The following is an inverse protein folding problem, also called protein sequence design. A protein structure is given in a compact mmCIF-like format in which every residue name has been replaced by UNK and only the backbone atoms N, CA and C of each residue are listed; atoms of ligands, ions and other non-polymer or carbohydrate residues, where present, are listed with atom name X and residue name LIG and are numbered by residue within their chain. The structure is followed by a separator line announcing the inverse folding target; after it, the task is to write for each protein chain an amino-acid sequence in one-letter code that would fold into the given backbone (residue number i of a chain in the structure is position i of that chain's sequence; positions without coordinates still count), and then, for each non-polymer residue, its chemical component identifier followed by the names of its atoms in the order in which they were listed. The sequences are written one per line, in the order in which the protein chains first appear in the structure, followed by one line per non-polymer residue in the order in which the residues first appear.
data_IF_665083254422
#
_entry.id   IF_665083254422
#
_cell.length_a   1.000
_cell.length_b   1.000
_cell.length_c   1.000
_cell.angle_alpha   90.00
_cell.angle_beta   90.00
_cell.angle_gamma   90.00
#
_symmetry.space_group_name_H-M   'P 1'
#
loop_
_entity.id
_entity.type
_entity.pdbx_description
1 polymer ?
#
# COMPACT_ATOMS: atom_id res chain seq x y z
N UNK A 1 20.31 34.00 -10.55
CA UNK A 1 19.68 35.11 -11.49
C UNK A 1 18.10 34.46 -11.68
N UNK A 2 17.08 34.33 -11.57
CA UNK A 2 15.96 33.43 -11.90
C UNK A 2 15.86 34.04 -13.64
N UNK A 3 15.49 32.87 -14.00
CA UNK A 3 14.88 33.06 -15.30
C UNK A 3 13.57 33.82 -15.62
N UNK A 4 13.76 34.37 -16.70
CA UNK A 4 12.56 35.17 -16.79
C UNK A 4 11.21 34.34 -16.71
N UNK A 5 11.02 33.05 -17.98
CA UNK A 5 10.62 31.70 -18.27
C UNK A 5 10.94 30.51 -17.15
N UNK A 6 11.30 30.48 -15.82
CA UNK A 6 11.38 29.69 -15.18
C UNK A 6 10.77 28.00 -14.98
N UNK A 7 9.47 28.35 -15.45
CA UNK A 7 8.59 27.19 -15.39
C UNK A 7 8.44 26.56 -16.46
N UNK A 8 9.60 26.74 -17.58
CA UNK A 8 9.57 26.38 -19.00
C UNK A 8 11.28 26.08 -19.15
N UNK A 9 11.84 26.83 -18.46
CA UNK A 9 13.19 26.77 -18.51
C UNK A 9 14.04 25.95 -17.44
N UNK A 10 13.40 25.75 -16.46
CA UNK A 10 14.11 25.26 -15.89
C UNK A 10 13.12 24.03 -14.62
N UNK A 11 12.39 23.20 -15.88
CA UNK A 11 11.59 21.94 -15.28
C UNK A 11 12.41 20.95 -14.35
N UNK A 12 12.31 19.74 -13.75
CA UNK A 12 13.29 18.77 -13.44
C UNK A 12 14.31 19.60 -12.35
N UNK A 13 14.49 21.02 -12.36
CA UNK A 13 15.92 21.64 -11.28
C UNK A 13 15.39 22.53 -10.83
N UNK A 14 13.90 23.13 -10.72
CA UNK A 14 13.18 23.96 -9.85
C UNK A 14 13.70 24.19 -8.86
N UNK A 15 14.06 23.43 -7.77
CA UNK A 15 14.50 23.86 -6.51
C UNK A 15 15.84 24.02 -6.06
N UNK A 16 16.68 24.06 -7.67
CA UNK A 16 18.07 25.02 -7.43
C UNK A 16 18.06 26.31 -7.43
N UNK A 17 17.04 27.00 -8.05
CA UNK A 17 16.69 28.47 -8.06
C UNK A 17 16.16 28.34 -6.79
N UNK A 18 16.60 29.56 -6.05
CA UNK A 18 16.06 29.95 -4.22
C UNK A 18 14.82 30.93 -4.78
N UNK A 19 14.73 31.07 -5.70
CA UNK A 19 13.56 32.18 -5.44
C UNK A 19 12.01 31.21 -6.17
N UNK A 20 12.41 30.46 -6.46
CA UNK A 20 11.27 29.29 -7.22
C UNK A 20 10.85 28.11 -5.64
N UNK A 21 11.77 28.30 -4.55
CA UNK A 21 11.15 27.98 -3.60
C UNK A 21 10.12 27.60 -2.81
N UNK A 22 9.68 29.62 -2.99
CA UNK A 22 8.92 29.84 -2.12
C UNK A 22 7.40 29.08 -2.31
N UNK A 23 7.72 29.29 -4.58
CA UNK A 23 6.64 29.21 -5.18
C UNK A 23 6.19 27.42 -4.84
N UNK A 24 7.02 26.56 -4.49
CA UNK A 24 7.18 24.86 -4.11
C UNK A 24 6.37 24.54 -2.92
N UNK A 25 6.72 25.80 -2.22
CA UNK A 25 6.26 26.13 -0.18
C UNK A 25 4.77 25.91 -0.36
N UNK A 26 4.91 27.14 -1.02
CA UNK A 26 2.78 27.41 -1.19
C UNK A 26 2.29 26.31 -1.88
N UNK A 27 2.60 25.67 -2.70
CA UNK A 27 2.09 25.26 -3.52
C UNK A 27 1.94 23.83 -2.60
N UNK A 28 3.01 23.41 -1.85
CA UNK A 28 3.05 22.29 -1.25
C UNK A 28 1.93 22.54 0.16
N UNK A 29 1.65 23.70 0.92
CA UNK A 29 0.76 24.27 1.77
C UNK A 29 -0.48 24.36 1.17
N UNK A 30 -0.59 24.41 -0.10
CA UNK A 30 -1.87 24.80 -0.79
C UNK A 30 -2.37 22.62 -0.57
N UNK A 31 -1.61 22.14 -0.96
CA UNK A 31 -2.56 20.90 -0.84
C UNK A 31 -2.69 20.13 0.71
N UNK A 32 -1.73 20.69 1.62
CA UNK A 32 -2.02 20.44 3.37
C UNK A 32 -3.35 21.10 3.60
N UNK A 33 -3.90 22.04 2.62
CA UNK A 33 -5.22 22.71 2.93
C UNK A 33 -6.42 22.35 2.21
N UNK A 34 -6.08 21.81 0.75
CA UNK A 34 -6.78 20.70 0.48
C UNK A 34 -7.29 19.99 0.85
N UNK A 35 -6.53 18.83 1.27
CA UNK A 35 -6.42 17.46 2.44
C UNK A 35 -7.22 18.03 3.19
N UNK A 36 -7.72 18.80 4.56
CA UNK A 36 -9.08 18.67 4.47
C UNK A 36 -9.99 19.05 4.46
N UNK A 37 -10.14 19.35 3.00
CA UNK A 37 -11.66 18.90 2.56
C UNK A 37 -11.86 17.31 2.66
N UNK A 38 -11.19 16.50 2.13
CA UNK A 38 -11.61 15.25 2.23
C UNK A 38 -12.39 15.02 1.10
N UNK A 39 -12.96 15.31 0.23
CA UNK A 39 -12.94 14.99 -1.07
C UNK A 39 -12.16 14.65 -1.87
N UNK A 40 -13.40 13.47 -3.16
CA UNK A 40 -12.22 13.36 -4.27
C UNK A 40 -12.16 14.33 -5.12
N UNK A 41 -12.74 14.85 -4.83
CA UNK A 41 -12.15 16.52 -6.50
C UNK A 41 -11.20 17.04 -5.51
N UNK A 42 -10.82 17.12 -4.64
CA UNK A 42 -9.78 17.37 -3.45
C UNK A 42 -8.66 17.11 -3.61
N UNK A 43 -8.79 15.42 -3.08
CA UNK A 43 -7.89 14.22 -3.90
C UNK A 43 -7.21 14.32 -5.19
N UNK A 44 -8.09 14.48 -6.33
CA UNK A 44 -7.78 14.81 -7.62
C UNK A 44 -6.86 15.94 -7.57
N UNK A 45 -7.24 17.16 -7.56
CA UNK A 45 -6.41 18.18 -7.42
C UNK A 45 -5.36 18.31 -6.74
N UNK A 46 -5.34 17.54 -5.71
CA UNK A 46 -3.59 17.54 -4.94
C UNK A 46 -2.98 16.25 -6.00
N UNK A 47 -3.37 15.58 -5.95
CA UNK A 47 -2.80 14.45 -7.22
C UNK A 47 -1.53 15.52 -8.63
N UNK A 48 -3.01 16.39 -9.03
CA UNK A 48 -2.46 17.47 -10.14
C UNK A 48 -1.21 18.01 -9.35
N UNK A 49 -1.26 18.99 -8.57
CA UNK A 49 -0.46 20.27 -7.99
C UNK A 49 0.66 18.86 -7.66
N UNK A 50 0.82 17.80 -6.78
CA UNK A 50 2.03 16.90 -6.75
C UNK A 50 2.60 16.77 -8.03
N UNK A 51 2.02 15.89 -9.05
CA UNK A 51 2.90 16.01 -10.07
C UNK A 51 3.50 16.66 -10.85
N UNK A 52 3.00 17.70 -11.24
CA UNK A 52 3.29 19.35 -11.06
C UNK A 52 4.87 19.80 -10.90
N UNK A 53 4.40 19.58 -9.33
CA UNK A 53 5.75 19.66 -8.39
C UNK A 53 7.09 19.17 -8.65
N UNK A 54 6.67 17.50 -8.92
CA UNK A 54 7.69 16.45 -9.56
C UNK A 54 8.31 16.96 -10.44
N UNK A 55 7.47 16.99 -11.94
CA UNK A 55 7.92 17.80 -12.46
C UNK A 55 8.72 18.78 -12.92
N UNK A 56 8.68 19.92 -12.20
CA UNK A 56 8.92 20.84 -11.93
C UNK A 56 10.63 20.49 -11.19
N UNK A 57 10.17 19.80 -10.02
CA UNK A 57 11.48 19.49 -8.92
C UNK A 57 11.49 17.68 -8.91
N UNK A 58 12.31 16.92 -10.29
CA UNK A 58 12.11 15.57 -10.52
C UNK A 58 13.18 15.13 -9.73
N UNK A 59 13.96 15.60 -8.61
CA UNK A 59 14.64 15.19 -7.33
C UNK A 59 13.99 14.77 -5.79
N UNK A 60 12.73 15.79 -6.20
CA UNK A 60 11.97 15.74 -4.82
C UNK A 60 12.88 15.93 -3.85
N UNK A 61 12.98 17.06 -3.86
CA UNK A 61 13.43 17.88 -2.87
C UNK A 61 12.24 18.28 -1.07
N UNK A 62 11.19 17.82 -1.64
CA UNK A 62 9.69 17.89 -0.84
C UNK A 62 9.25 16.73 -0.25
N UNK A 63 9.70 15.38 -0.31
CA UNK A 63 9.24 14.38 -0.11
C UNK A 63 7.88 13.83 -1.13
N UNK A 64 7.42 14.34 -1.78
CA UNK A 64 5.72 14.28 -2.74
C UNK A 64 6.01 13.43 -3.54
N UNK A 65 6.97 12.44 -3.45
CA UNK A 65 7.22 10.79 -3.77
C UNK A 65 6.21 9.64 -2.79
N UNK A 66 6.57 10.26 -1.66
CA UNK A 66 6.16 9.54 -0.51
C UNK A 66 4.61 9.79 -0.28
N UNK A 67 4.10 10.71 -0.75
CA UNK A 67 2.53 11.29 -0.69
C UNK A 67 1.76 10.46 -1.88
N UNK A 68 2.52 10.86 -3.10
CA UNK A 68 1.22 10.41 -4.47
C UNK A 68 0.84 9.11 -4.27
N UNK A 69 1.36 7.94 -3.99
CA UNK A 69 0.95 6.62 -4.00
C UNK A 69 -0.08 6.76 -3.19
N UNK A 70 -0.73 6.81 -2.05
CA UNK A 70 -1.81 6.76 -1.43
C UNK A 70 -2.84 7.53 -2.15
N UNK A 71 -2.42 8.77 -2.17
CA UNK A 71 -3.26 9.56 -2.65
C UNK A 71 -4.19 8.67 -4.34
N UNK A 72 -3.39 8.08 -5.08
CA UNK A 72 -3.68 7.51 -6.60
C UNK A 72 -4.63 6.47 -5.84
N UNK A 73 -4.19 5.58 -4.84
CA UNK A 73 -5.15 4.51 -4.35
C UNK A 73 -6.42 4.71 -3.86
N UNK A 74 -6.61 6.38 -3.05
CA UNK A 74 -7.82 6.84 -3.01
C UNK A 74 -8.64 7.09 -4.29
N UNK A 75 -8.03 7.19 -5.49
CA UNK A 75 -8.75 7.62 -6.65
C UNK A 75 -9.27 6.20 -7.68
N UNK A 76 -8.68 5.28 -7.23
CA UNK A 76 -8.51 4.16 -7.83
C UNK A 76 -7.66 3.97 -9.14
N UNK A 77 -6.87 4.49 -9.11
CA UNK A 77 -5.83 4.99 -9.83
C UNK A 77 -4.50 3.69 -9.56
N UNK A 78 -4.76 2.38 -9.37
CA UNK A 78 -3.97 1.28 -9.36
C UNK A 78 -2.85 1.42 -10.10
N UNK A 79 -3.11 1.12 -11.40
CA UNK A 79 -2.07 1.05 -12.06
C UNK A 79 -0.92 1.82 -12.04
N UNK A 80 -1.14 3.16 -12.15
CA UNK A 80 -0.54 4.49 -11.69
C UNK A 80 0.23 3.94 -10.45
N UNK A 81 -0.26 4.04 -9.66
CA UNK A 81 0.41 3.88 -8.14
C UNK A 81 1.21 2.86 -8.60
N UNK A 82 1.34 1.35 -8.84
CA UNK A 82 1.70 0.66 -9.13
C UNK A 82 3.03 0.86 -9.81
N UNK A 83 2.75 1.26 -10.83
CA UNK A 83 3.92 2.34 -12.06
C UNK A 83 5.33 3.56 -11.17
N UNK A 84 4.44 4.13 -10.88
CA UNK A 84 5.22 5.17 -10.17
C UNK A 84 5.84 4.91 -8.57
N UNK A 85 5.39 3.95 -7.77
CA UNK A 85 6.48 3.24 -6.93
C UNK A 85 7.43 2.28 -7.86
N UNK A 86 6.94 1.72 -8.90
CA UNK A 86 8.45 0.74 -9.19
C UNK A 86 9.46 1.58 -10.18
N UNK A 87 8.66 2.30 -10.82
CA UNK A 87 9.97 3.50 -11.51
C UNK A 87 10.91 3.99 -10.44
N UNK A 88 10.61 4.54 -9.11
CA UNK A 88 10.92 4.83 -7.91
C UNK A 88 12.10 3.88 -7.58
N UNK A 89 11.54 2.92 -7.42
CA UNK A 89 12.31 1.74 -6.79
C UNK A 89 13.30 1.34 -7.71
N UNK A 90 12.95 0.97 -9.18
CA UNK A 90 13.89 0.25 -9.84
C UNK A 90 14.69 1.00 -10.85
N UNK A 91 13.68 1.65 -11.41
CA UNK A 91 14.12 2.50 -12.73
C UNK A 91 15.33 4.10 -12.28
N UNK A 92 14.73 4.50 -11.64
CA UNK A 92 15.47 5.74 -10.97
C UNK A 92 17.03 5.84 -10.51
N UNK A 93 17.20 4.64 -10.63
CA UNK A 93 18.71 4.44 -9.99
C UNK A 93 19.26 4.62 -10.75
N UNK A 94 18.93 4.40 -11.93
CA UNK A 94 20.36 4.31 -13.36
C UNK A 94 19.94 5.73 -13.92
N UNK A 95 19.45 6.20 -13.39
CA UNK A 95 19.55 8.03 -14.00
C UNK A 95 20.49 8.87 -12.76
N UNK A 96 21.56 9.21 -13.47
CA UNK A 96 22.94 9.93 -13.05
C UNK A 96 22.28 11.43 -13.43
N UNK A 97 21.36 11.89 -14.04
CA UNK A 97 21.20 13.29 -14.23
C UNK A 97 19.77 13.22 -14.43
N UNK A 98 19.29 13.72 -12.91
CA UNK A 98 17.62 14.25 -12.78
C UNK A 98 17.76 15.40 -13.96
N UNK A 99 18.34 16.16 -14.57
CA UNK A 99 18.36 16.96 -15.41
C UNK A 99 18.14 17.12 -17.29
N UNK A 100 18.50 15.36 -17.45
CA UNK A 100 18.11 15.09 -18.60
C UNK A 100 17.09 15.19 -18.67
N UNK A 101 16.20 15.21 -20.03
CA UNK A 101 15.35 14.32 -20.89
C UNK A 101 14.52 14.05 -20.27
N UNK A 102 13.16 14.35 -20.56
CA UNK A 102 12.01 13.71 -19.85
C UNK A 102 11.56 12.07 -20.60
N UNK A 103 12.46 11.57 -21.52
CA UNK A 103 11.88 10.58 -21.67
C UNK A 103 12.04 9.33 -21.00
N UNK A 104 13.04 9.42 -20.00
CA UNK A 104 13.02 8.06 -18.65
C UNK A 104 12.06 8.16 -17.58
N UNK A 105 12.00 9.46 -16.98
CA UNK A 105 11.30 10.54 -15.83
C UNK A 105 9.99 9.63 -16.01
N UNK A 106 9.78 8.96 -14.78
CA UNK A 106 8.35 8.15 -15.13
C UNK A 106 8.07 7.21 -16.34
N UNK A 107 8.67 6.71 -16.88
CA UNK A 107 9.03 5.67 -17.91
C UNK A 107 8.01 4.48 -18.05
N UNK A 108 7.86 4.10 -16.40
CA UNK A 108 7.31 2.85 -16.23
C UNK A 108 5.47 2.91 -16.63
N UNK A 109 5.17 2.31 -17.19
CA UNK A 109 3.58 2.17 -17.68
C UNK A 109 3.61 0.76 -17.98
N UNK A 110 1.96 0.23 -17.31
CA UNK A 110 1.03 -0.55 -17.25
C UNK A 110 2.05 -2.06 -17.02
N UNK A 111 2.83 -1.66 -16.10
CA UNK A 111 3.55 -3.00 -15.76
C UNK A 111 2.46 -3.81 -14.67
N UNK A 112 3.57 -5.44 -14.77
CA UNK A 112 2.47 -6.37 -13.96
C UNK A 112 2.11 -5.96 -12.35
N UNK A 113 1.47 -5.50 -11.85
CA UNK A 113 0.97 -5.06 -10.58
C UNK A 113 0.39 -6.31 -9.79
N UNK A 114 0.66 -7.78 -10.54
CA UNK A 114 0.14 -9.23 -9.74
C UNK A 114 2.03 -9.89 -9.48
N UNK A 115 2.84 -8.95 -10.32
CA UNK A 115 4.46 -10.10 -10.34
C UNK A 115 4.96 -9.91 -9.09
N UNK A 116 5.75 -10.95 -8.75
CA UNK A 116 5.92 -11.27 -7.54
C UNK A 116 6.98 -9.89 -6.81
N UNK A 117 7.02 -9.92 -5.48
CA UNK A 117 7.73 -8.56 -5.46
C UNK A 117 9.34 -8.47 -4.32
N UNK A 118 9.70 -9.45 -5.16
CA UNK A 118 11.08 -9.55 -4.67
C UNK A 118 12.87 -8.89 -4.91
N UNK A 119 12.12 -8.11 -6.17
CA UNK A 119 12.53 -7.12 -6.26
C UNK A 119 12.93 -5.84 -5.37
N UNK A 120 11.85 -5.63 -4.29
CA UNK A 120 12.14 -5.39 -2.88
C UNK A 120 13.01 -5.68 -1.77
N UNK A 121 13.58 -6.92 -2.51
CA UNK A 121 14.71 -7.60 -1.49
C UNK A 121 15.79 -7.47 -1.40
N UNK A 122 16.01 -6.39 -3.07
CA UNK A 122 17.44 -5.98 -3.16
C UNK A 122 18.13 -4.91 -3.04
N UNK A 123 17.28 -3.69 -2.16
CA UNK A 123 17.48 -2.59 -1.63
C UNK A 123 16.29 -2.05 -0.67
N UNK A 124 17.06 -1.06 0.06
CA UNK A 124 15.84 -0.51 0.83
C UNK A 124 14.71 0.21 0.40
N UNK A 125 13.87 -0.27 0.49
CA UNK A 125 12.09 0.43 0.57
C UNK A 125 11.84 1.80 1.29
N UNK A 126 11.67 2.38 0.64
CA UNK A 126 11.03 3.94 1.61
C UNK A 126 9.72 3.30 1.93
N UNK A 127 9.43 3.05 3.61
CA UNK A 127 8.06 2.54 4.47
C UNK A 127 7.00 2.89 3.44
N UNK A 128 6.46 4.50 2.78
CA UNK A 128 5.84 4.77 2.71
C UNK A 128 5.69 4.14 1.11
N UNK A 129 6.43 4.01 0.34
CA UNK A 129 6.64 3.00 -1.25
C UNK A 129 6.03 1.33 -0.57
N UNK A 130 6.33 0.86 0.42
CA UNK A 130 6.10 -0.14 0.58
C UNK A 130 4.77 -0.41 1.21
N UNK A 131 3.87 0.62 2.28
CA UNK A 131 3.18 0.91 2.77
C UNK A 131 2.01 0.69 1.48
N UNK A 132 2.00 1.33 0.52
CA UNK A 132 1.23 1.86 -0.58
C UNK A 132 1.03 0.48 -1.65
N UNK A 133 2.24 -0.13 -1.33
CA UNK A 133 2.02 -1.41 -2.49
C UNK A 133 1.26 -2.48 -1.64
N UNK A 134 1.60 -2.41 -0.19
CA UNK A 134 1.34 -3.60 0.57
C UNK A 134 -0.43 -2.86 0.55
N UNK A 135 -0.74 -2.09 0.33
CA UNK A 135 -2.63 -1.42 0.19
C UNK A 135 -2.88 -2.13 -0.83
N UNK A 136 -2.37 -1.80 -1.80
CA UNK A 136 -2.45 -2.11 -3.44
C UNK A 136 -2.61 -3.84 -3.63
N UNK A 137 -1.81 -4.64 -3.03
CA UNK A 137 -2.11 -5.80 -2.95
C UNK A 137 -2.52 -6.35 -1.87
N UNK A 138 -3.24 -5.99 -0.69
CA UNK A 138 -4.28 -6.00 -0.33
C UNK A 138 -5.66 -6.11 -0.66
N UNK A 139 -6.03 -4.82 -1.60
CA UNK A 139 -6.95 -4.48 -2.54
C UNK A 139 -6.95 -5.32 -3.15
N UNK A 140 -6.34 -5.70 -4.17
CA UNK A 140 -6.47 -7.26 -5.08
C UNK A 140 -6.89 -8.57 -4.41
N UNK A 141 -6.07 -8.48 -3.42
CA UNK A 141 -6.59 -9.83 -2.84
C UNK A 141 -8.24 -9.82 -2.18
N UNK A 142 -8.43 -8.57 -1.57
CA UNK A 142 -9.63 -8.54 -1.44
C UNK A 142 -10.82 -8.60 -2.51
N UNK A 143 -10.41 -8.13 -3.54
CA UNK A 143 -11.63 -8.58 -4.99
C UNK A 143 -11.23 -9.49 -5.52
N UNK A 144 -10.26 -10.76 -5.32
CA UNK A 144 -10.32 -11.62 -5.93
C UNK A 144 -10.91 -12.85 -4.82
N UNK A 145 -11.15 -12.46 -3.63
CA UNK A 145 -11.58 -13.59 -2.65
C UNK A 145 -13.45 -12.89 -2.74
N UNK A 146 -13.21 -11.40 -3.10
CA UNK A 146 -15.06 -11.41 -3.18
C UNK A 146 -15.59 -11.99 -4.75
N UNK A 147 -15.08 -11.63 -5.51
CA UNK A 147 -14.94 -12.26 -6.60
C UNK A 147 -15.46 -13.86 -6.49
N UNK A 148 -14.74 -14.48 -5.94
CA UNK A 148 -14.69 -16.49 -5.31
C UNK A 148 -15.92 -16.32 -4.78
N UNK A 149 -16.19 -15.64 -3.93
CA UNK A 149 -17.26 -15.70 -2.96
C UNK A 149 -18.74 -15.32 -3.45
N UNK A 150 -18.70 -14.31 -4.75
CA UNK A 150 -19.71 -14.38 -5.15
C UNK A 150 -20.06 -15.22 -6.52
N UNK A 151 -19.24 -15.55 -6.84
CA UNK A 151 -19.09 -17.04 -7.80
C UNK A 151 -20.06 -18.45 -7.13
N UNK A 152 -19.90 -18.10 -6.15
CA UNK A 152 -20.24 -19.12 -5.07
C UNK A 152 -21.70 -19.15 -4.49
N UNK A 153 -21.84 -17.79 -4.68
CA UNK A 153 -23.22 -17.44 -4.20
C UNK A 153 -24.58 -17.61 -5.20
N UNK A 154 -23.84 -17.20 -6.63
CA UNK A 154 -24.25 -17.56 -8.03
C UNK A 154 -24.38 -18.82 -8.12
N UNK A 155 -23.55 -19.67 -7.39
CA UNK A 155 -23.82 -21.08 -8.18
C UNK A 155 -24.99 -21.83 -7.94
N UNK A 156 -25.33 -22.48 -9.16
CA UNK A 156 -27.21 -23.07 -8.72
C UNK A 156 -27.91 -22.34 -8.98
N UNK A 157 -27.88 -20.63 -9.38
CA UNK A 157 -28.92 -19.83 -9.71
C UNK A 157 -29.15 -19.51 -11.23
N UNK A 158 -30.10 -19.57 -12.18
CA UNK A 158 -30.65 -19.91 -13.02
C UNK A 158 -30.66 -18.13 -13.70
N UNK A 159 -29.79 -16.99 -14.20
CA UNK A 159 -29.60 -15.78 -13.94
C UNK A 159 -29.38 -15.63 -15.27
N UNK A 160 -29.69 -14.66 -15.70
CA UNK A 160 -28.83 -14.69 -17.35
C UNK A 160 -27.28 -13.98 -16.92
N UNK A 161 -26.42 -14.33 -18.28
CA UNK A 161 -24.79 -13.91 -18.10
C UNK A 161 -24.64 -12.74 -17.67
N UNK A 162 -25.45 -11.71 -18.75
CA UNK A 162 -25.22 -10.01 -17.75
C UNK A 162 -25.23 -10.26 -16.46
N UNK A 163 -26.63 -10.42 -16.13
CA UNK A 163 -25.99 -9.84 -14.45
C UNK A 163 -25.37 -10.14 -13.83
N UNK A 164 -24.90 -11.68 -14.20
CA UNK A 164 -23.75 -12.20 -13.63
C UNK A 164 -22.84 -11.28 -13.76
N UNK A 165 -22.19 -11.21 -14.65
CA UNK A 165 -21.07 -10.49 -14.98
C UNK A 165 -21.46 -9.04 -14.39
N UNK A 166 -22.47 -8.56 -14.57
CA UNK A 166 -22.58 -6.93 -13.38
C UNK A 166 -22.48 -7.46 -12.09
N UNK A 167 -22.77 -8.13 -11.47
CA UNK A 167 -22.77 -8.54 -10.36
C UNK A 167 -21.34 -9.05 -9.68
N UNK A 168 -20.36 -9.74 -10.87
CA UNK A 168 -19.33 -9.90 -10.36
C UNK A 168 -18.29 -8.57 -10.43
N UNK A 169 -18.52 -8.01 -11.50
CA UNK A 169 -18.10 -6.53 -11.76
C UNK A 169 -18.07 -5.67 -10.55
N UNK A 170 -19.39 -5.63 -10.16
CA UNK A 170 -19.35 -4.23 -8.98
C UNK A 170 -19.04 -5.14 -7.35
N UNK A 171 -18.25 -6.45 -7.41
CA UNK A 171 -18.15 -7.34 -6.32
C UNK A 171 -16.47 -6.28 -6.11
N UNK A 172 -16.25 -6.41 -7.06
CA UNK A 172 -14.59 -5.30 -7.05
C UNK A 172 -14.56 -3.82 -7.46
N UNK A 173 -13.54 -3.34 -6.43
CA UNK A 173 -12.90 -2.48 -6.18
C UNK A 173 -11.99 -1.75 -7.39
N UNK A 174 -10.82 -2.41 -7.45
CA UNK A 174 -9.81 -2.25 -8.39
C UNK A 174 -10.02 -2.30 -9.78
N UNK A 175 -9.91 -1.05 -10.31
CA UNK A 175 -9.67 -1.33 -12.02
C UNK A 175 -9.10 -2.68 -12.47
N UNK A 176 -7.56 -2.92 -12.04
CA UNK A 176 -6.96 -3.64 -12.42
C UNK A 176 -8.03 -5.14 -11.97
N UNK A 177 -8.79 -5.61 -11.44
CA UNK A 177 -9.44 -6.62 -10.81
C UNK A 177 -10.22 -6.75 -12.02
N UNK A 178 -10.99 -6.13 -12.97
CA UNK A 178 -11.68 -6.10 -13.90
C UNK A 178 -11.24 -7.43 -14.86
N UNK A 179 -9.79 -7.44 -14.76
CA UNK A 179 -9.62 -8.51 -16.06
C UNK A 179 -9.78 -9.92 -15.75
N UNK A 180 -10.24 -9.93 -14.03
CA UNK A 180 -9.89 -11.26 -13.19
C UNK A 180 -11.03 -11.82 -13.30
N UNK A 181 -12.68 -10.98 -14.04
CA UNK A 181 -13.99 -12.07 -14.36
C UNK A 181 -14.21 -12.81 -14.85
N UNK A 182 -12.83 -12.72 -15.93
CA UNK A 182 -12.88 -14.23 -17.10
C UNK A 182 -11.70 -15.15 -16.50
N UNK A 183 -10.96 -14.99 -15.42
CA UNK A 183 -10.44 -16.51 -15.09
C UNK A 183 -11.37 -17.50 -14.27
N UNK A 184 -10.90 -18.67 -14.52
CA UNK A 184 -11.33 -19.36 -13.54
C UNK A 184 -11.53 -19.76 -12.63
N UNK A 185 -12.05 -20.65 -11.35
CA UNK A 185 -12.01 -20.67 -9.89
C UNK A 185 -10.33 -21.14 -9.37
N UNK A 186 -9.79 -22.03 -10.56
CA UNK A 186 -8.64 -22.85 -9.93
C UNK A 186 -7.56 -21.38 -10.15
N UNK A 187 -7.88 -20.72 -11.35
CA UNK A 187 -6.60 -19.46 -11.72
C UNK A 187 -7.27 -18.34 -10.65
N UNK A 188 -7.85 -17.84 -10.11
CA UNK A 188 -8.52 -17.09 -8.70
C UNK A 188 -7.72 -17.67 -7.52
N UNK A 189 -8.18 -19.29 -7.28
CA UNK A 189 -6.84 -19.98 -5.93
C UNK A 189 -5.68 -19.75 -5.93
N UNK A 190 -5.15 -19.74 -7.21
CA UNK A 190 -4.19 -19.39 -7.59
C UNK A 190 -3.36 -17.89 -7.16
N UNK A 191 -3.88 -17.00 -7.68
CA UNK A 191 -3.81 -15.74 -7.68
C UNK A 191 -3.54 -15.41 -6.40
N UNK A 192 -5.19 -15.62 -5.31
CA UNK A 192 -5.10 -15.63 -4.33
C UNK A 192 -3.79 -16.34 -3.43
N UNK A 193 -3.59 -17.38 -3.41
CA UNK A 193 -2.37 -17.86 -2.64
C UNK A 193 -1.17 -17.04 -3.22
N UNK A 194 -0.47 -16.39 -4.70
CA UNK A 194 0.37 -15.65 -4.87
C UNK A 194 -0.20 -14.73 -3.52
N UNK A 195 -1.10 -13.55 -3.84
CA UNK A 195 -1.61 -12.50 -3.07
C UNK A 195 -1.27 -12.65 -1.80
N UNK A 196 -1.78 -13.63 -1.01
CA UNK A 196 -1.26 -13.81 0.20
C UNK A 196 0.24 -14.02 -0.03
N UNK A 197 0.72 -14.61 0.03
CA UNK A 197 2.36 -14.36 -0.04
C UNK A 197 3.20 -13.26 0.11
N UNK A 198 2.74 -12.05 -1.28
CA UNK A 198 3.12 -11.13 -1.37
C UNK A 198 2.43 -9.98 -0.31
N UNK A 199 1.56 -10.10 0.52
CA UNK A 199 1.06 -9.49 2.00
C UNK A 199 1.91 -9.41 2.98
N UNK A 200 2.25 -11.22 3.07
CA UNK A 200 2.79 -11.29 4.24
C UNK A 200 4.47 -11.05 4.23
N UNK A 201 5.07 -10.94 2.69
CA UNK A 201 6.48 -10.74 2.71
C UNK A 201 6.46 -8.71 2.74
N UNK A 202 5.38 -8.66 2.27
CA UNK A 202 5.58 -6.76 2.12
C UNK A 202 5.06 -6.23 3.36
N UNK A 203 4.12 -7.10 4.33
CA UNK A 203 4.04 -6.71 5.52
C UNK A 203 5.17 -7.52 7.13
N UNK A 204 5.61 -8.06 6.09
CA UNK A 204 6.82 -8.83 7.02
C UNK A 204 7.74 -7.78 7.03
N UNK A 205 8.39 -7.06 6.19
CA UNK A 205 9.01 -6.04 6.07
C UNK A 205 8.39 -4.91 6.30
N UNK A 206 7.66 -3.97 6.15
CA UNK A 206 6.73 -2.62 6.61
C UNK A 206 7.09 -3.06 8.90
N UNK A 207 6.71 -4.41 9.37
CA UNK A 207 6.80 -4.47 10.40
C UNK A 207 8.10 -4.24 10.92
N UNK A 208 9.42 -4.48 9.84
CA UNK A 208 11.10 -4.62 10.15
C UNK A 208 10.89 -2.81 10.31
N UNK A 209 10.85 -2.39 8.99
CA UNK A 209 11.47 -1.02 8.93
C UNK A 209 10.68 -0.13 9.84
N UNK A 210 9.62 -0.31 10.69
CA UNK A 210 9.06 0.46 11.45
C UNK A 210 8.13 -0.02 12.45
N UNK A 211 8.61 -0.89 13.27
CA UNK A 211 8.05 -1.66 14.55
C UNK A 211 6.75 -0.94 14.97
N UNK A 212 6.12 0.64 15.21
CA UNK A 212 5.45 1.23 15.71
C UNK A 212 4.03 1.05 14.74
N UNK A 213 4.25 1.04 13.19
CA UNK A 213 3.14 0.95 12.45
C UNK A 213 2.07 0.07 13.33
N UNK A 214 2.13 -1.07 12.67
CA UNK A 214 1.11 -2.29 12.61
C UNK A 214 0.73 -2.36 14.41
N UNK A 215 1.81 -1.83 15.37
CA UNK A 215 1.10 -1.87 16.64
C UNK A 215 0.15 -0.65 17.05
N UNK A 216 0.06 0.35 16.30
CA UNK A 216 -1.06 1.02 16.20
C UNK A 216 -1.78 1.47 15.17
N UNK A 217 -2.04 0.55 14.11
CA UNK A 217 -2.82 0.83 12.95
C UNK A 217 -3.90 1.18 13.54
N UNK A 218 -4.74 0.54 14.21
CA UNK A 218 -6.14 0.34 14.46
C UNK A 218 -6.56 1.94 15.51
N UNK A 219 -5.22 2.47 15.96
CA UNK A 219 -5.72 3.65 17.09
C UNK A 219 -4.71 4.80 16.26
N UNK A 220 -4.56 4.92 14.77
CA UNK A 220 -4.19 5.88 13.89
C UNK A 220 -4.25 7.46 14.00
N UNK A 221 -5.51 7.38 13.84
CA UNK A 221 -6.33 8.59 13.85
C UNK A 221 -5.98 9.75 15.45
N UNK A 222 -6.03 8.31 16.27
CA UNK A 222 -6.20 8.99 17.92
C UNK A 222 -4.82 9.34 17.95
N UNK A 223 -3.40 8.79 17.44
CA UNK A 223 -2.56 9.59 17.23
C UNK A 223 -1.73 10.25 16.67
N UNK A 224 -2.71 10.53 15.55
CA UNK A 224 -2.54 11.84 14.58
C UNK A 224 -3.29 13.18 15.29
N UNK A 225 -3.97 12.92 16.03
CA UNK A 225 -4.99 14.08 16.65
C UNK A 225 -3.88 14.46 18.12
N UNK A 226 -3.72 13.81 18.70
CA UNK A 226 -2.91 13.70 20.03
C UNK A 226 -1.65 14.51 20.10
N UNK A 227 -1.22 13.91 18.42
CA UNK A 227 0.55 14.28 18.59
C UNK A 227 1.09 15.52 17.20
N UNK A 228 -0.52 15.13 16.94
CA UNK A 228 0.01 16.25 15.29
C UNK A 228 0.96 15.95 13.88
N UNK A 229 1.28 16.89 13.18
CA UNK A 229 2.34 16.11 12.31
C UNK A 229 4.15 16.84 13.40
N UNK A 230 4.66 15.68 12.87
CA UNK A 230 6.37 15.87 13.22
C UNK A 230 7.33 16.66 12.36
N UNK A 231 7.73 17.91 12.91
CA UNK A 231 8.61 18.40 12.01
C UNK A 231 10.01 18.10 11.26
N UNK A 232 10.50 16.61 11.86
CA UNK A 232 11.46 15.71 11.48
C UNK A 232 11.23 14.40 12.06
N UNK A 233 11.83 13.44 10.77
CA UNK A 233 11.52 12.41 11.23
C UNK A 233 12.89 11.27 11.54
N UNK A 234 13.04 10.06 11.46
CA UNK A 234 14.24 9.33 11.27
C UNK A 234 13.31 8.01 11.25
N UNK A 235 14.28 6.74 10.26
CA UNK A 235 14.01 5.70 9.73
C UNK A 235 13.61 4.84 10.89
N UNK A 236 12.36 3.96 11.07
CA UNK A 236 12.33 3.24 12.11
C UNK A 236 11.50 4.00 13.58
N UNK A 237 11.42 5.07 13.29
CA UNK A 237 10.98 6.28 14.64
C UNK A 237 9.43 6.45 14.64
N UNK A 238 9.09 6.74 15.72
CA UNK A 238 7.52 6.84 15.94
C UNK A 238 7.33 8.01 15.18
N UNK A 239 8.26 9.21 14.97
CA UNK A 239 7.69 10.39 14.07
C UNK A 239 7.17 9.86 12.76
N UNK A 240 8.53 8.83 11.88
CA UNK A 240 8.51 8.69 11.17
C UNK A 240 6.69 7.69 10.66
N UNK A 241 6.72 6.99 11.79
CA UNK A 241 4.95 6.36 11.41
C UNK A 241 4.02 7.28 11.43
N UNK A 242 4.18 7.69 12.22
CA UNK A 242 2.86 9.63 12.49
C UNK A 242 2.81 10.04 10.67
N UNK A 243 3.85 10.14 10.20
CA UNK A 243 4.11 10.96 8.87
C UNK A 243 3.72 10.21 7.92
N UNK A 244 3.74 8.52 8.36
CA UNK A 244 3.00 7.16 6.77
C UNK A 244 2.11 7.27 7.59
N UNK A 245 1.31 7.41 8.80
CA UNK A 245 -0.10 7.50 8.85
C UNK A 245 -0.71 8.52 8.14
N UNK A 246 -0.18 9.90 8.15
CA UNK A 246 -0.75 10.50 7.62
C UNK A 246 -1.00 10.06 6.64
N UNK A 247 -0.27 10.08 5.33
CA UNK A 247 -0.40 9.96 4.26
C UNK A 247 -0.88 9.13 4.07
N UNK A 248 -1.18 7.89 4.66
CA UNK A 248 -1.62 6.29 4.13
C UNK A 248 -3.11 5.79 4.57
N UNK A 249 -3.64 6.62 5.76
CA UNK A 249 -4.22 6.29 6.62
C UNK A 249 -6.19 6.44 5.85
N UNK A 250 -5.89 7.71 5.34
CA UNK A 250 -7.45 7.69 4.86
C UNK A 250 -7.50 6.72 3.57
N UNK A 251 -6.87 5.93 2.77
CA UNK A 251 -6.10 5.02 1.84
C UNK A 251 -6.63 3.49 1.99
N UNK A 252 -5.93 3.34 3.32
CA UNK A 252 -6.40 2.22 4.07
C UNK A 252 -8.20 1.90 4.19
N UNK A 253 -8.77 2.91 4.71
CA UNK A 253 -10.13 3.22 5.59
C UNK A 253 -10.89 3.52 4.12
N UNK A 254 -10.78 3.77 3.24
CA UNK A 254 -11.78 4.14 2.23
C UNK A 254 -11.46 3.43 0.74
N UNK A 255 -10.56 1.98 1.42
CA UNK A 255 -10.76 0.90 0.37
C UNK A 255 -11.79 -0.10 1.26
N UNK A 256 -12.27 -0.95 0.14
CA UNK A 256 -13.34 -1.46 0.80
C UNK A 256 -13.03 -2.52 1.28
N UNK A 257 -13.38 -3.49 2.54
CA UNK A 257 -13.07 -5.08 2.56
C UNK A 257 -11.67 -5.07 3.15
N UNK A 258 -10.64 -3.80 2.75
CA UNK A 258 -9.38 -4.28 3.59
C UNK A 258 -9.08 -4.48 4.94
N UNK A 259 -10.13 -2.98 5.50
CA UNK A 259 -9.69 -3.06 6.99
C UNK A 259 -10.61 -4.63 7.56
N UNK A 260 -11.41 -4.79 7.10
CA UNK A 260 -12.32 -6.26 7.66
C UNK A 260 -11.53 -6.92 7.93
N UNK A 261 -10.39 -7.10 6.36
CA UNK A 261 -9.85 -8.56 6.07
C UNK A 261 -8.54 -8.45 6.99
N UNK A 262 -7.82 -7.57 7.26
CA UNK A 262 -6.53 -7.42 8.23
C UNK A 262 -7.18 -7.52 9.47
N UNK A 263 -8.78 -6.91 10.22
CA UNK A 263 -8.79 -7.22 11.16
C UNK A 263 -9.62 -8.74 11.93
N UNK A 264 -9.66 -9.58 10.52
CA UNK A 264 -9.94 -11.03 10.67
C UNK A 264 -8.77 -11.71 10.47
N UNK A 265 -7.90 -11.09 10.37
CA UNK A 265 -6.30 -11.72 10.45
C UNK A 265 -5.63 -11.50 11.90
N UNK A 266 -5.84 -10.25 12.34
CA UNK A 266 -5.36 -9.63 13.68
C UNK A 266 -6.26 -10.36 14.82
N UNK A 267 -7.60 -10.65 14.45
CA UNK A 267 -8.16 -11.40 15.84
C UNK A 267 -7.94 -13.04 15.71
N UNK A 268 -7.88 -13.54 14.43
CA UNK A 268 -7.10 -14.56 14.31
C UNK A 268 -5.97 -14.82 15.22
N UNK A 269 -4.59 -14.22 15.04
CA UNK A 269 -3.24 -14.09 15.19
C UNK A 269 -3.50 -13.50 16.80
N UNK A 270 -4.24 -13.15 17.67
CA UNK A 270 -4.43 -12.61 18.95
C UNK A 270 -5.38 -14.00 19.74
N UNK A 271 -5.46 -14.85 19.09
CA UNK A 271 -6.71 -15.85 19.37
C UNK A 271 -5.35 -16.98 19.62
N UNK A 272 -4.70 -17.21 18.54
CA UNK A 272 -3.35 -18.26 18.52
C UNK A 272 -2.18 -17.80 19.52
N UNK A 273 -2.45 -16.61 19.94
CA UNK A 273 -1.62 -16.23 21.36
C UNK A 273 -2.14 -16.39 22.33
N UNK A 274 -3.20 -16.66 22.42
CA UNK A 274 -3.74 -16.86 23.96
C UNK A 274 -3.88 -18.54 23.51
N UNK A 275 -3.91 -18.90 23.01
CA UNK A 275 -3.49 -20.92 23.14
C UNK A 275 -2.21 -21.04 22.78
N UNK A 276 -0.84 -20.37 22.51
CA UNK A 276 0.23 -20.51 22.64
C UNK A 276 0.90 -20.29 23.95
N UNK A 277 0.25 -19.15 25.00
CA UNK A 277 0.87 -18.67 26.38
C UNK A 277 0.03 -20.42 26.96
N UNK A 278 -0.62 -21.49 26.78
CA UNK A 278 -1.22 -22.11 27.31
C UNK A 278 -0.52 -23.68 26.84
N UNK A 279 0.26 -23.73 25.74
CA UNK A 279 0.76 -25.16 24.93
C UNK A 279 2.12 -25.61 24.96
N UNK A 280 2.49 -26.69 25.36
CA UNK A 280 3.42 -26.97 25.29
C UNK A 280 4.71 -26.63 24.12
N UNK A 281 6.22 -26.63 24.99
CA UNK A 281 7.32 -25.88 24.10
C UNK A 281 7.14 -26.73 22.92
N UNK A 282 7.12 -28.13 22.73
CA UNK A 282 7.48 -29.19 21.62
C UNK A 282 6.20 -28.81 20.06
N UNK A 283 5.25 -28.19 20.68
CA UNK A 283 4.13 -28.14 20.14
C UNK A 283 4.52 -26.45 19.88
N UNK A 284 4.64 -25.61 20.23
CA UNK A 284 5.43 -24.45 19.17
C UNK A 284 6.04 -24.74 18.62
N UNK A 285 7.79 -25.26 18.69
CA UNK A 285 8.64 -25.33 18.05
C UNK A 285 7.86 -26.46 16.54
N UNK A 286 7.05 -27.16 16.85
CA UNK A 286 5.94 -27.98 15.17
C UNK A 286 5.41 -26.60 14.52
N UNK A 287 4.79 -25.68 14.98
CA UNK A 287 3.61 -24.53 14.19
C UNK A 287 4.73 -23.65 13.70
N UNK A 288 6.16 -23.52 14.05
CA UNK A 288 6.94 -22.72 13.50
C UNK A 288 8.01 -23.36 12.47
N UNK A 289 7.99 -24.61 13.09
CA UNK A 289 8.99 -25.33 11.40
C UNK A 289 7.92 -25.08 10.07
N UNK A 290 6.08 -24.63 9.93
CA UNK A 290 5.50 -25.18 8.94
C UNK A 290 5.13 -23.26 8.34
N UNK A 291 6.10 -22.36 9.07
CA UNK A 291 6.14 -20.80 8.30
C UNK A 291 7.56 -20.31 8.75
N UNK A 292 8.46 -21.29 7.68
CA UNK A 292 10.34 -21.37 7.73
C UNK A 292 10.82 -19.66 7.21
N UNK A 293 9.96 -18.63 7.32
CA UNK A 293 9.58 -17.00 6.62
C UNK A 293 10.28 -16.62 8.46
N UNK A 294 9.80 -16.92 9.65
CA UNK A 294 9.55 -16.32 10.51
C UNK A 294 10.39 -17.10 11.87
N UNK A 295 11.92 -16.84 12.26
CA UNK A 295 12.83 -17.85 13.17
C UNK A 295 12.39 -17.70 14.77
N UNK A 296 13.09 -18.25 15.60
CA UNK A 296 12.91 -19.07 17.00
C UNK A 296 12.96 -17.80 17.53
N UNK A 297 13.30 -16.68 17.90
CA UNK A 297 13.88 -15.21 18.81
C UNK A 297 12.24 -14.27 18.42
N UNK A 298 10.82 -15.10 18.43
CA UNK A 298 9.77 -14.16 17.86
C UNK A 298 8.59 -14.25 18.96
N UNK A 299 9.12 -14.93 20.43
CA UNK A 299 8.11 -14.99 21.36
C UNK A 299 8.46 -14.20 22.49
N UNK A 300 7.71 -12.97 22.56
CA UNK A 300 7.87 -11.75 23.38
C UNK A 300 7.07 -10.48 23.18
N UNK A 301 6.60 -9.57 24.16
CA UNK A 301 6.13 -8.57 23.89
C UNK A 301 6.16 -7.06 22.55
N UNK A 302 6.80 -7.96 21.92
CA UNK A 302 7.14 -7.54 20.16
C UNK A 302 5.85 -7.64 18.99
N UNK A 303 5.30 -8.76 19.45
CA UNK A 303 4.51 -9.45 18.05
C UNK A 303 3.12 -9.33 17.68
N UNK A 304 2.67 -8.23 18.32
CA UNK A 304 1.69 -7.26 17.44
C UNK A 304 1.14 -7.29 16.15
N UNK A 305 1.81 -6.78 15.33
CA UNK A 305 1.66 -6.64 13.84
C UNK A 305 2.18 -7.97 13.05
N UNK A 306 3.35 -8.33 13.38
CA UNK A 306 4.12 -8.98 12.62
C UNK A 306 3.36 -10.52 12.37
N UNK A 307 2.76 -10.77 14.03
CA UNK A 307 1.74 -12.16 13.70
C UNK A 307 0.60 -12.41 12.64
N UNK A 308 0.03 -10.93 12.29
CA UNK A 308 -1.06 -10.75 11.72
C UNK A 308 -1.11 -11.20 10.61
N UNK A 309 0.30 -10.64 10.02
CA UNK A 309 0.61 -11.37 8.83
C UNK A 309 1.12 -12.65 8.73
N UNK A 310 2.22 -13.32 9.76
CA UNK A 310 2.47 -14.49 9.75
C UNK A 310 0.74 -15.51 9.66
N UNK A 311 0.01 -15.05 9.97
CA UNK A 311 -1.05 -16.16 10.39
C UNK A 311 -2.22 -15.84 8.99
N UNK A 312 -1.80 -14.82 8.17
CA UNK A 312 -3.01 -14.41 7.07
C UNK A 312 -3.70 -15.08 6.69
N UNK A 313 -2.62 -16.20 5.81
CA UNK A 313 -3.29 -17.27 4.99
C UNK A 313 -4.40 -18.88 5.88
N UNK A 314 -3.91 -18.78 7.13
CA UNK A 314 -4.70 -19.66 8.08
C UNK A 314 -5.81 -18.95 8.47
N UNK A 315 -5.93 -17.83 8.66
CA UNK A 315 -7.06 -16.50 9.22
C UNK A 315 -8.33 -16.54 7.74
N UNK A 316 -7.49 -16.53 6.69
CA UNK A 316 -8.60 -16.87 5.53
C UNK A 316 -9.02 -17.71 5.39
N UNK A 317 -8.07 -18.89 5.12
CA UNK A 317 -8.27 -20.40 4.95
C UNK A 317 -9.64 -20.98 5.74
N UNK A 318 -9.45 -20.15 7.34
CA UNK A 318 -10.62 -20.73 8.48
C UNK A 318 -11.70 -19.88 8.26
N UNK A 319 -12.13 -18.66 7.58
CA UNK A 319 -13.09 -17.80 7.16
C UNK A 319 -13.81 -18.20 6.19
N UNK A 320 -12.84 -18.75 5.28
CA UNK A 320 -13.09 -20.10 3.95
C UNK A 320 -14.72 -20.90 4.91
N UNK A 321 -13.80 -21.57 5.82
CA UNK A 321 -15.11 -22.60 6.07
C UNK A 321 -16.03 -22.19 6.76
N UNK A 322 -16.41 -21.51 7.13
CA UNK A 322 -17.42 -20.49 7.93
C UNK A 322 -18.41 -19.72 7.25
N UNK A 323 -17.55 -19.78 5.81
CA UNK A 323 -18.30 -18.98 4.83
C UNK A 323 -18.63 -20.05 3.64
N UNK A 324 -18.23 -20.89 3.91
CA UNK A 324 -19.05 -22.33 2.65
C UNK A 324 -19.64 -23.44 3.28
#
# INVERSE_FOLDING_TARGET
MTPANAFETSVGHFWGILNTRDYMRARFALNVQLREAATLDSIAEMVDHYRDMLRLCRNDNMGIRDILPCLLLQLDRDQECYDFVKWWMVESQVEEDWREDGESYLSTHDADAYEDVTYFDQRFLDLNHAIAILLLKVKLLVDVRSLRLCRKVLEGRNWPNEIIDKVQLSSISSPLSQKLVGLSIQELEALENRLIVQCQKLGGYTCTANFHFWRNFWEANDHLEENGLPQCSSQGSWEEMLLVFYHSHPAWWQTEGVVELLTIADRFAMGMRLKNIDMPAKQQEALMKDNPAFGPNMVGEVAGGRDMWMWMERALKTQDRYLM
#
